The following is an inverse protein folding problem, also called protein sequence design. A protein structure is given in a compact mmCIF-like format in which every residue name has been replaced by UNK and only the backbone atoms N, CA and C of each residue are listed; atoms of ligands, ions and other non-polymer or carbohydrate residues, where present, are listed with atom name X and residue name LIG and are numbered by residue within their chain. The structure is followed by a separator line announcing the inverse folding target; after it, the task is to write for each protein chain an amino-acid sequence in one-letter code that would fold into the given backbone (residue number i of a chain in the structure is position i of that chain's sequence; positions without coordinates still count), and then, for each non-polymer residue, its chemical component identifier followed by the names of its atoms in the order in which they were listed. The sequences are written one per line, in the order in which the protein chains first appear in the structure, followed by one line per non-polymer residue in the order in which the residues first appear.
data_IF_766599899563
#
_entry.id   IF_766599899563
#
_cell.length_a   1.000
_cell.length_b   1.000
_cell.length_c   1.000
_cell.angle_alpha   90.00
_cell.angle_beta   90.00
_cell.angle_gamma   90.00
#
_symmetry.space_group_name_H-M   'P 1'
#
loop_
_entity.id
_entity.type
_entity.pdbx_description
1 polymer ?
#
# COMPACT_ATOMS: atom_id res chain seq x y z
N UNK A 1 -0.05 17.82 9.54
CA UNK A 1 1.11 17.54 8.61
C UNK A 1 1.32 16.22 8.22
N UNK A 2 0.81 15.31 7.15
CA UNK A 2 0.71 13.74 6.48
C UNK A 2 2.24 13.51 6.88
N UNK A 3 2.41 12.24 7.02
CA UNK A 3 3.71 11.69 6.36
C UNK A 3 3.69 10.36 5.08
N UNK A 4 2.53 10.85 4.59
CA UNK A 4 2.04 10.18 3.90
C UNK A 4 2.47 10.52 2.39
N UNK A 5 2.97 11.46 2.40
CA UNK A 5 3.27 12.10 1.21
C UNK A 5 5.09 11.69 0.36
N UNK A 6 4.47 11.61 -0.85
CA UNK A 6 5.71 11.51 -1.19
C UNK A 6 6.12 9.98 -1.37
N UNK A 7 5.32 9.29 -0.91
CA UNK A 7 5.18 7.89 -1.20
C UNK A 7 4.73 7.10 -2.88
N UNK A 8 5.89 6.73 -3.07
CA UNK A 8 5.13 6.24 -4.62
C UNK A 8 4.69 5.02 -4.80
N UNK A 9 4.26 4.34 -5.30
CA UNK A 9 3.37 3.28 -5.89
C UNK A 9 4.17 1.94 -5.64
N UNK A 10 5.65 1.96 -6.03
CA UNK A 10 6.15 0.81 -6.22
C UNK A 10 6.56 0.81 -4.37
N UNK A 11 7.19 1.90 -3.37
CA UNK A 11 7.32 1.58 -2.13
C UNK A 11 6.07 1.49 -1.38
N UNK A 12 5.10 1.82 -1.76
CA UNK A 12 3.83 1.55 -0.90
C UNK A 12 3.30 0.11 -1.41
N UNK A 13 3.93 -1.07 -2.43
CA UNK A 13 3.78 -2.66 -2.69
C UNK A 13 4.52 -2.79 -1.82
N UNK A 14 5.82 -2.50 -1.70
CA UNK A 14 6.77 -3.11 -1.28
C UNK A 14 6.91 -3.18 0.45
N UNK A 15 6.05 -2.08 0.91
CA UNK A 15 5.93 -1.77 2.37
C UNK A 15 4.71 -2.98 2.96
N UNK A 16 3.20 -2.88 2.06
CA UNK A 16 2.44 -3.82 2.09
C UNK A 16 3.05 -5.76 2.24
N UNK A 17 4.25 -5.46 1.11
CA UNK A 17 4.58 -7.24 0.98
C UNK A 17 5.48 -7.66 2.45
N UNK A 18 6.03 -6.70 3.03
CA UNK A 18 6.96 -6.49 4.35
C UNK A 18 5.62 -7.07 5.27
N UNK A 19 4.41 -6.54 5.46
CA UNK A 19 3.38 -6.82 6.29
C UNK A 19 2.72 -8.01 5.94
N UNK A 20 3.27 -8.92 4.57
CA UNK A 20 2.45 -10.10 4.47
C UNK A 20 2.00 -10.10 3.39
N UNK A 21 1.56 -9.20 2.44
CA UNK A 21 0.47 -9.59 1.77
C UNK A 21 1.43 -9.85 0.08
N UNK A 22 1.05 -10.70 -0.53
CA UNK A 22 2.12 -10.74 -1.76
C UNK A 22 0.88 -10.18 -3.10
N UNK A 23 1.87 -9.84 -3.86
CA UNK A 23 1.47 -8.26 -4.84
C UNK A 23 1.65 -9.48 -5.87
N UNK A 24 0.07 -9.20 -6.87
CA UNK A 24 0.28 -9.63 -8.65
C UNK A 24 1.23 -8.76 -9.65
N UNK A 25 0.96 -9.72 -10.79
CA UNK A 25 1.52 -8.37 -11.66
C UNK A 25 0.90 -7.60 -11.96
N UNK A 26 1.42 -6.41 -12.38
CA UNK A 26 0.78 -5.08 -12.53
C UNK A 26 -0.31 -5.34 -13.43
N UNK A 27 -1.52 -4.69 -13.85
CA UNK A 27 -2.42 -4.53 -14.73
C UNK A 27 -2.65 -3.38 -15.10
N UNK A 28 -1.88 -2.43 -16.01
CA UNK A 28 -1.64 -1.28 -16.15
C UNK A 28 -0.79 -1.12 -15.55
N UNK A 29 -1.38 -0.12 -14.92
CA UNK A 29 -0.65 0.79 -14.02
C UNK A 29 -1.04 0.53 -11.79
N UNK A 30 -1.55 -0.45 -11.99
CA UNK A 30 -2.31 -0.78 -10.76
C UNK A 30 -1.45 -2.55 -10.76
N UNK A 31 -1.53 -2.32 -9.11
CA UNK A 31 -1.22 -3.53 -8.68
C UNK A 31 -2.06 -4.20 -6.97
N UNK A 32 -2.40 -5.74 -7.05
CA UNK A 32 -3.15 -5.96 -6.83
C UNK A 32 -2.60 -6.89 -5.95
N UNK A 33 -2.87 -6.75 -4.38
CA UNK A 33 -1.97 -7.14 -3.27
C UNK A 33 -2.97 -8.02 -2.04
N UNK A 34 -2.88 -9.52 -1.49
CA UNK A 34 -3.70 -10.13 -1.65
C UNK A 34 -2.88 -10.97 -0.01
N UNK A 35 -3.87 -10.82 0.58
CA UNK A 35 -3.15 -11.80 2.42
C UNK A 35 -3.90 -12.28 2.86
N UNK A 36 -4.48 -13.74 3.20
CA UNK A 36 -5.54 -14.30 3.87
C UNK A 36 -6.17 -13.54 4.83
N UNK A 37 -7.65 -13.41 5.20
CA UNK A 37 -8.09 -12.45 6.60
C UNK A 37 -8.55 -11.32 6.00
N UNK A 38 -7.86 -10.77 5.09
CA UNK A 38 -7.71 -9.37 4.68
C UNK A 38 -8.11 -9.11 3.82
N UNK A 39 -9.17 -7.85 3.39
CA UNK A 39 -9.88 -7.40 2.05
C UNK A 39 -8.20 -7.54 0.90
N UNK A 40 -8.76 -7.13 -0.35
CA UNK A 40 -7.58 -7.21 -1.50
C UNK A 40 -7.58 -5.77 -1.21
N UNK A 41 -6.29 -4.93 -1.45
CA UNK A 41 -5.64 -3.73 -1.53
C UNK A 41 -5.73 -3.68 -3.53
N UNK A 42 -5.70 -2.42 -4.03
CA UNK A 42 -5.00 -2.22 -4.81
C UNK A 42 -4.57 -0.60 -4.94
N UNK A 43 -3.25 -0.79 -5.30
CA UNK A 43 -2.02 0.25 -5.55
C UNK A 43 -1.61 0.81 -6.95
N UNK A 44 -2.23 2.08 -7.36
CA UNK A 44 -2.08 2.46 -8.24
C UNK A 44 -0.02 2.70 -8.28
N UNK A 45 0.41 2.28 -9.37
CA UNK A 45 1.96 2.55 -9.53
C UNK A 45 2.30 4.20 -10.03
N UNK A 46 1.72 4.87 -9.26
CA UNK A 46 1.81 6.30 -9.68
C UNK A 46 3.25 6.60 -8.96
N UNK A 47 3.96 8.22 -9.46
CA UNK A 47 4.77 8.49 -8.55
C UNK A 47 5.12 8.84 -7.66
N UNK A 48 4.20 9.23 -7.10
CA UNK A 48 3.43 9.38 -5.40
C UNK A 48 2.38 8.86 -5.61
N UNK A 49 1.65 8.27 -4.89
CA UNK A 49 0.24 7.43 -4.07
C UNK A 49 -0.64 8.65 -3.72
N UNK A 50 -1.88 9.33 -3.79
CA UNK A 50 -2.53 10.54 -2.85
C UNK A 50 -2.38 9.78 -1.69
N UNK A 51 -2.36 10.56 -0.44
CA UNK A 51 -1.89 10.10 1.12
C UNK A 51 -3.55 9.69 1.42
N UNK A 52 -4.79 10.45 0.97
CA UNK A 52 -5.95 9.70 1.30
C UNK A 52 -6.42 8.33 1.11
N UNK A 53 -5.22 8.04 0.02
CA UNK A 53 -6.01 6.77 -0.81
C UNK A 53 -4.70 5.62 -0.07
N UNK A 54 -3.59 5.68 0.27
CA UNK A 54 -2.62 5.35 1.29
C UNK A 54 -3.67 4.92 2.39
N UNK A 55 -3.94 6.06 3.19
CA UNK A 55 -4.75 5.75 3.96
C UNK A 55 -5.80 4.77 4.20
N UNK A 56 -6.46 4.75 3.04
CA UNK A 56 -7.64 3.64 3.06
C UNK A 56 -6.32 2.15 3.38
N UNK A 57 -6.34 2.35 1.89
CA UNK A 57 -5.32 0.75 1.83
C UNK A 57 -4.73 0.22 3.21
N UNK A 58 -3.88 1.18 4.31
CA UNK A 58 -3.00 1.16 5.42
C UNK A 58 -4.72 0.92 6.22
N UNK A 59 -5.57 1.49 6.13
CA UNK A 59 -6.82 0.30 7.10
C UNK A 59 -7.27 -0.71 6.59
N UNK A 60 -7.20 -1.00 5.56
CA UNK A 60 -7.68 -1.89 5.18
C UNK A 60 -6.77 -3.31 5.32
N UNK A 61 -5.88 -3.44 5.01
CA UNK A 61 -4.67 -3.72 5.41
C UNK A 61 -4.72 -4.27 6.98
N UNK A 62 -5.32 -3.60 8.17
CA UNK A 62 -5.27 -3.62 9.32
C UNK A 62 -4.18 -3.29 9.91
N UNK A 63 -3.48 -2.10 9.51
CA UNK A 63 -2.43 -1.65 10.02
C UNK A 63 -2.70 -0.29 10.79
N UNK A 64 -1.59 0.17 11.62
CA UNK A 64 -1.65 1.57 12.14
C UNK A 64 -0.69 2.08 11.08
N UNK A 65 -1.19 3.25 10.72
CA UNK A 65 -0.36 4.35 9.88
C UNK A 65 1.19 4.59 10.38
N UNK A 66 1.65 4.51 11.48
CA UNK A 66 2.92 4.45 11.97
C UNK A 66 3.66 3.32 11.71
N UNK A 67 2.82 1.82 11.70
CA UNK A 67 3.41 0.51 11.00
C UNK A 67 3.59 0.53 9.85
N UNK A 68 2.66 1.02 8.85
CA UNK A 68 2.90 1.40 7.38
C UNK A 68 4.14 2.25 7.37
N UNK A 69 4.41 3.56 8.04
CA UNK A 69 5.20 4.04 7.79
C UNK A 69 6.76 3.26 8.30
N UNK A 70 6.73 2.41 9.16
CA UNK A 70 7.71 2.00 9.60
C UNK A 70 8.41 0.72 8.41
N UNK A 71 7.54 1.19 7.66
CA UNK A 71 7.59 -0.60 6.83
C UNK A 71 8.20 0.01 4.86
N UNK A 72 7.88 1.39 5.04
CA UNK A 72 8.49 2.08 4.27
C UNK A 72 9.69 2.27 3.56
#
# INVERSE_FOLDING_TARGET
MTRLAGISGRRAVRAFERAGFVASKPEGSHVTLKKPGCPILVIPLHREVAPFLLRTQIKRAGLAEREFLDLV
#
